data_IF_255431183945
#
_entry.id   IF_255431183945
#
_cell.length_a   1.000
_cell.length_b   1.000
_cell.length_c   1.000
_cell.angle_alpha   90.00
_cell.angle_beta   90.00
_cell.angle_gamma   90.00
#
_symmetry.space_group_name_H-M   'P 1'
#
loop_
_entity.id
_entity.type
_entity.pdbx_description
1 polymer ?
#
# COMPACT_ATOMS: atom_id res chain seq x y z
N UNK A 1 18.55 13.22 7.39
CA UNK A 1 19.73 13.10 8.26
C UNK A 1 21.04 13.39 7.44
N UNK A 2 22.26 13.76 8.15
CA UNK A 2 23.54 14.01 7.27
C UNK A 2 23.97 12.77 7.50
N UNK A 3 24.94 12.37 6.33
CA UNK A 3 25.78 11.52 6.27
C UNK A 3 27.22 12.01 7.91
N UNK A 4 27.27 11.00 8.57
CA UNK A 4 27.90 10.84 9.93
C UNK A 4 27.12 10.93 10.93
N UNK A 5 25.39 11.34 10.47
CA UNK A 5 25.02 11.59 12.26
C UNK A 5 24.56 10.48 12.56
N UNK A 6 24.31 10.66 13.54
CA UNK A 6 23.39 9.68 14.70
C UNK A 6 22.02 10.33 15.41
N UNK A 7 20.81 9.49 15.94
CA UNK A 7 19.68 10.07 16.61
C UNK A 7 19.36 8.82 17.09
N UNK A 8 18.41 8.51 17.79
CA UNK A 8 17.82 7.89 19.03
C UNK A 8 15.97 8.08 18.92
N UNK A 9 15.01 7.02 17.94
CA UNK A 9 14.02 7.02 17.78
C UNK A 9 13.59 5.92 19.30
N UNK A 10 12.25 6.39 19.66
CA UNK A 10 11.63 5.53 20.48
C UNK A 10 10.11 4.61 19.23
N UNK A 11 10.32 3.47 19.68
CA UNK A 11 9.12 2.59 18.78
C UNK A 11 8.05 2.36 20.39
N UNK A 12 7.08 2.62 20.51
CA UNK A 12 6.10 2.57 21.56
C UNK A 12 5.25 1.23 21.02
N UNK A 13 5.00 -0.02 21.74
CA UNK A 13 4.60 -0.95 21.52
C UNK A 13 3.31 -0.63 22.75
N UNK A 14 1.79 -0.35 22.21
CA UNK A 14 0.59 -0.57 23.48
C UNK A 14 0.34 -1.91 23.22
N UNK A 15 -0.19 -2.63 24.14
CA UNK A 15 -0.69 -3.78 23.92
C UNK A 15 -2.33 -3.22 24.60
N UNK A 16 -3.58 -3.55 24.03
CA UNK A 16 -4.53 -3.29 24.68
C UNK A 16 -5.00 -4.92 24.61
N UNK A 17 -6.09 -5.42 25.69
CA UNK A 17 -6.56 -6.45 25.62
C UNK A 17 -8.33 -6.38 26.10
N UNK A 18 -9.12 -6.88 25.39
CA UNK A 18 -10.63 -6.01 26.08
C UNK A 18 -10.71 -7.82 27.02
N UNK A 19 -10.66 -8.45 26.74
CA UNK A 19 -10.62 -10.07 27.77
C UNK A 19 -10.04 -10.04 28.82
N UNK A 20 -11.14 -10.99 29.67
CA UNK A 20 -10.51 -11.02 30.97
C UNK A 20 -9.20 -12.21 31.42
N UNK A 21 -8.97 -12.39 29.95
CA UNK A 21 -7.58 -13.43 30.06
C UNK A 21 -6.53 -13.26 28.98
N UNK A 22 -6.78 -12.19 29.90
CA UNK A 22 -5.58 -10.94 28.82
C UNK A 22 -3.77 -11.04 29.56
N UNK A 23 -3.12 -12.10 28.33
CA UNK A 23 -2.14 -12.71 28.97
C UNK A 23 -0.57 -11.85 28.41
N UNK A 24 0.57 -12.04 28.99
CA UNK A 24 1.23 -11.24 28.60
C UNK A 24 1.74 -12.38 27.74
N UNK A 25 2.36 -11.00 26.30
CA UNK A 25 2.78 -11.92 25.30
C UNK A 25 4.16 -11.60 24.86
N UNK A 26 4.77 -12.69 24.23
CA UNK A 26 6.20 -12.20 24.16
C UNK A 26 6.33 -11.86 22.59
N UNK A 27 7.42 -11.08 22.02
CA UNK A 27 7.38 -10.64 20.87
C UNK A 27 9.00 -10.63 20.76
N UNK A 28 9.10 -10.73 19.54
CA UNK A 28 10.63 -10.47 18.76
C UNK A 28 10.34 -9.73 17.88
N UNK A 29 11.45 -8.82 18.14
CA UNK A 29 11.80 -7.29 16.86
C UNK A 29 13.24 -8.21 15.81
N UNK A 30 12.83 -8.04 14.46
CA UNK A 30 13.84 -7.92 13.30
C UNK A 30 13.64 -6.93 12.63
N UNK A 31 14.89 -6.29 12.28
CA UNK A 31 15.02 -5.80 10.99
C UNK A 31 14.90 -6.32 9.42
N UNK A 32 14.31 -5.56 8.53
CA UNK A 32 13.43 -6.41 7.66
C UNK A 32 13.85 -4.78 6.56
N UNK A 33 14.17 -4.94 5.20
CA UNK A 33 14.00 -4.01 4.56
C UNK A 33 12.61 -4.50 3.42
N UNK A 34 12.39 -3.27 2.79
CA UNK A 34 10.93 -2.86 2.41
C UNK A 34 10.88 -2.19 0.80
N UNK A 35 9.72 -2.38 0.30
CA UNK A 35 9.34 -1.53 -1.01
C UNK A 35 8.17 -1.76 -1.28
N UNK A 36 7.44 -1.36 -2.04
CA UNK A 36 6.14 -0.80 -2.56
C UNK A 36 6.48 -1.57 -4.29
N UNK A 37 5.66 -2.61 -4.61
CA UNK A 37 5.31 -3.00 -5.72
C UNK A 37 5.03 -2.44 -6.37
N UNK A 38 4.89 -2.06 -8.13
CA UNK A 38 3.96 -1.97 -9.36
C UNK A 38 2.51 -1.70 -8.64
N UNK A 39 2.11 -3.25 -8.06
CA UNK A 39 0.64 -3.18 -7.97
C UNK A 39 0.07 -2.88 -7.02
N UNK A 40 1.05 -2.12 -5.91
CA UNK A 40 0.94 -1.06 -4.82
C UNK A 40 1.34 -1.63 -3.11
N UNK A 41 1.52 -3.21 -3.50
CA UNK A 41 1.38 -3.98 -2.96
C UNK A 41 3.07 -3.58 -1.59
N UNK A 42 2.40 -4.04 -0.48
CA UNK A 42 3.97 -3.51 0.48
C UNK A 42 4.87 -4.84 0.77
N UNK A 43 5.71 -5.29 0.30
CA UNK A 43 6.74 -6.37 -0.04
C UNK A 43 8.19 -5.90 1.37
N UNK A 44 8.46 -7.20 2.11
CA UNK A 44 9.25 -6.93 3.03
C UNK A 44 10.13 -8.09 2.73
N UNK A 45 11.67 -7.95 2.56
CA UNK A 45 12.58 -8.69 2.45
C UNK A 45 13.39 -8.97 3.50
N UNK A 46 14.85 -9.86 3.51
CA UNK A 46 15.49 -9.68 4.23
C UNK A 46 16.19 -8.46 4.96
N UNK A 47 16.60 -7.70 5.77
CA UNK A 47 18.12 -6.78 6.20
C UNK A 47 19.06 -6.63 5.16
N UNK A 48 18.71 -5.48 4.59
CA UNK A 48 20.51 -5.63 3.90
C UNK A 48 20.47 -6.30 2.36
N UNK A 49 19.37 -6.03 1.82
CA UNK A 49 19.29 -7.16 0.45
C UNK A 49 18.91 -6.30 -0.61
N UNK A 50 18.13 -5.23 -0.51
CA UNK A 50 17.81 -3.92 -1.66
C UNK A 50 19.01 -2.69 -1.66
N UNK A 51 19.54 -1.87 -2.76
CA UNK A 51 20.19 -1.55 -2.73
C UNK A 51 20.12 -0.29 -2.32
N UNK A 52 19.06 0.86 -1.09
CA UNK A 52 18.76 1.15 -0.99
C UNK A 52 18.60 1.01 0.64
N UNK A 53 18.50 0.03 1.49
CA UNK A 53 18.67 -0.61 2.25
C UNK A 53 18.90 0.23 3.33
N UNK A 54 18.40 1.07 4.39
CA UNK A 54 19.20 1.24 5.82
C UNK A 54 19.43 0.33 7.02
N UNK A 55 18.43 -1.12 7.35
CA UNK A 55 18.94 -2.00 7.78
C UNK A 55 20.35 -2.11 8.21
N UNK A 56 21.65 -2.00 8.02
CA UNK A 56 22.89 -1.88 8.53
C UNK A 56 23.08 -0.67 9.34
N UNK A 57 22.06 0.17 9.16
CA UNK A 57 22.31 1.65 9.75
C UNK A 57 21.87 1.69 11.29
N UNK A 58 20.74 0.95 11.77
CA UNK A 58 20.25 0.74 12.78
C UNK A 58 20.69 -0.34 13.81
N UNK A 59 20.59 -0.25 14.58
CA UNK A 59 20.68 -0.96 16.08
C UNK A 59 19.51 -0.99 17.21
N UNK A 60 18.80 -1.51 17.48
CA UNK A 60 17.73 -1.38 18.21
C UNK A 60 17.80 -2.30 19.69
N UNK A 61 16.86 -1.97 20.75
CA UNK A 61 17.06 -2.82 21.96
C UNK A 61 15.78 -2.63 22.70
N UNK A 62 14.91 -3.43 23.43
CA UNK A 62 15.57 -5.21 23.53
C UNK A 62 14.68 -5.69 21.78
N UNK A 63 15.56 -6.61 21.33
CA UNK A 63 15.30 -7.55 20.25
C UNK A 63 13.94 -8.58 20.73
N UNK A 64 13.95 -9.11 21.87
CA UNK A 64 12.94 -9.28 22.49
C UNK A 64 12.30 -8.92 23.49
N UNK A 65 11.20 -8.80 24.09
CA UNK A 65 10.32 -8.77 25.56
C UNK A 65 8.87 -9.35 25.66
N UNK A 66 9.13 -9.14 27.04
CA UNK A 66 7.43 -9.54 27.20
C UNK A 66 6.45 -8.21 27.18
N UNK A 67 5.27 -8.36 26.68
CA UNK A 67 4.33 -7.02 26.41
C UNK A 67 3.34 -7.29 27.72
N UNK A 68 2.62 -6.40 28.17
CA UNK A 68 1.60 -6.85 29.56
C UNK A 68 0.03 -5.60 28.99
N UNK A 69 -0.74 -6.11 29.18
CA UNK A 69 -2.05 -5.46 28.77
C UNK A 69 -1.85 -3.93 29.25
N UNK A 70 -2.22 -3.37 28.72
CA UNK A 70 -2.43 -1.94 29.49
C UNK A 70 -0.94 -0.57 29.74
N UNK A 71 0.17 -1.68 29.82
CA UNK A 71 1.06 -1.14 29.66
C UNK A 71 2.14 -0.81 28.29
N UNK A 72 3.15 0.45 28.09
CA UNK A 72 3.84 0.82 26.74
C UNK A 72 4.96 0.16 27.01
N UNK A 73 5.51 -0.69 26.00
CA UNK A 73 7.19 -0.95 26.39
C UNK A 73 7.66 -0.20 24.85
N UNK A 74 9.21 0.33 25.15
CA UNK A 74 9.47 0.82 24.02
C UNK A 74 10.03 0.05 23.37
N UNK A 75 10.89 -0.36 22.28
CA UNK A 75 12.36 -0.15 21.84
C UNK A 75 12.78 1.23 21.26
N UNK A 76 14.10 1.14 21.66
CA UNK A 76 15.05 1.86 21.53
C UNK A 76 15.05 1.54 19.77
N UNK A 77 15.55 2.36 19.21
CA UNK A 77 16.26 2.44 17.57
C UNK A 77 17.16 3.55 17.79
N UNK A 78 18.72 3.09 17.64
CA UNK A 78 19.41 4.26 17.17
C UNK A 78 20.01 4.07 15.60
N UNK A 79 19.55 5.20 15.02
CA UNK A 79 19.90 5.19 13.31
C UNK A 79 21.24 6.10 13.51
N UNK A 80 22.30 5.30 12.98
CA UNK A 80 23.50 5.79 12.73
C UNK A 80 23.99 5.65 11.48
N UNK A 81 23.99 7.03 10.64
CA UNK A 81 24.03 7.14 8.78
C UNK A 81 25.63 7.07 8.80
N UNK A 82 25.93 6.43 7.65
CA UNK A 82 27.50 6.39 7.06
C UNK A 82 27.97 7.69 6.68
N UNK A 83 28.94 8.24 6.90
CA UNK A 83 29.84 8.93 5.79
C UNK A 83 29.85 9.10 4.56
N UNK A 84 29.70 8.21 4.24
CA UNK A 84 29.52 8.27 2.48
C UNK A 84 28.00 7.59 1.86
N UNK A 85 27.11 7.73 2.79
CA UNK A 85 25.54 7.92 2.58
C UNK A 85 25.58 7.97 1.26
N UNK A 86 24.89 7.34 0.23
CA UNK A 86 24.74 8.19 -1.03
C UNK A 86 23.07 9.23 -0.33
N UNK A 87 23.10 10.82 -1.64
CA UNK A 87 21.59 10.93 -1.54
C UNK A 87 20.71 10.12 -1.83
N UNK A 88 19.31 10.30 -1.21
CA UNK A 88 18.07 9.62 -1.45
C UNK A 88 17.46 9.24 0.02
N UNK A 89 16.10 8.29 -0.35
CA UNK A 89 15.65 7.96 1.01
C UNK A 89 16.36 6.28 1.03
N UNK A 90 16.51 6.11 2.28
CA UNK A 90 17.08 4.36 2.11
C UNK A 90 16.14 4.04 3.64
N UNK A 91 15.64 3.05 3.08
CA UNK A 91 14.56 2.38 3.61
C UNK A 91 14.75 1.03 4.70
N UNK A 92 14.22 0.88 5.85
CA UNK A 92 14.09 -0.12 6.55
C UNK A 92 12.64 0.00 7.31
N UNK A 93 12.27 -1.49 8.09
CA UNK A 93 11.54 -1.94 9.02
C UNK A 93 11.75 -2.22 9.89
N UNK A 94 11.37 -2.07 11.41
CA UNK A 94 11.22 -2.77 12.27
C UNK A 94 10.03 -3.54 12.33
N UNK A 95 10.17 -5.25 12.38
CA UNK A 95 9.29 -5.94 12.16
C UNK A 95 8.73 -6.69 13.62
N UNK A 96 7.93 -6.61 14.09
CA UNK A 96 7.68 -6.92 15.49
C UNK A 96 6.44 -7.76 15.38
N UNK A 97 6.97 -9.24 15.91
CA UNK A 97 5.76 -10.35 15.87
C UNK A 97 6.19 -11.17 16.95
N UNK A 98 4.39 -11.17 17.21
CA UNK A 98 4.13 -11.85 17.95
C UNK A 98 4.70 -13.50 18.61
N UNK A 99 5.33 -13.72 19.24
CA UNK A 99 5.83 -15.26 19.08
C UNK A 99 4.61 -15.68 20.14
N UNK A 100 3.50 -17.15 19.80
CA UNK A 100 2.92 -17.38 21.11
C UNK A 100 3.48 -18.58 22.08
N UNK A 101 4.14 -18.16 23.43
CA UNK A 101 4.40 -19.13 24.25
C UNK A 101 3.84 -20.21 24.77
N UNK A 102 3.87 -22.01 24.30
CA UNK A 102 3.20 -23.00 24.98
C UNK A 102 1.80 -23.32 23.77
N UNK A 103 1.71 -23.04 22.68
CA UNK A 103 0.69 -23.63 22.00
C UNK A 103 0.32 -24.90 22.33
N UNK A 104 -0.75 -25.35 23.61
CA UNK A 104 -1.09 -26.71 23.51
C UNK A 104 -1.83 -27.09 22.36
N UNK A 105 -1.43 -27.83 21.67
CA UNK A 105 -1.88 -28.18 20.03
C UNK A 105 -2.90 -29.38 20.74
N UNK A 106 -3.93 -29.14 20.48
CA UNK A 106 -4.99 -29.97 21.09
C UNK A 106 -5.49 -30.92 20.16
N UNK A 107 -4.59 -32.48 19.55
CA UNK A 107 -5.00 -32.74 18.59
C UNK A 107 -6.14 -33.50 18.13
N UNK A 108 -7.25 -33.16 18.80
CA UNK A 108 -8.78 -33.82 18.92
C UNK A 108 -10.01 -32.80 18.44
N UNK A 109 -9.27 -31.27 18.02
CA UNK A 109 -10.02 -30.30 17.66
C UNK A 109 -8.99 -29.68 16.76
N UNK A 110 -9.78 -28.52 15.62
CA UNK A 110 -9.00 -27.50 14.97
C UNK A 110 -9.14 -26.67 15.68
N UNK A 111 -7.54 -25.95 15.47
CA UNK A 111 -7.04 -25.05 16.17
C UNK A 111 -7.26 -24.04 15.25
N UNK A 112 -6.97 -22.61 14.97
CA UNK A 112 -6.31 -21.30 14.48
C UNK A 112 -5.67 -20.56 15.08
N UNK A 113 -4.66 -20.73 14.85
CA UNK A 113 -3.53 -19.71 16.01
C UNK A 113 -3.03 -18.55 14.70
N UNK A 114 -3.44 -17.25 15.47
CA UNK A 114 -3.53 -15.95 14.43
C UNK A 114 -2.49 -15.32 15.50
N UNK A 115 -1.74 -15.06 14.63
CA UNK A 115 -0.24 -14.36 14.73
C UNK A 115 0.04 -12.99 14.43
N UNK A 116 0.13 -11.98 15.08
CA UNK A 116 0.59 -10.63 14.61
C UNK A 116 1.76 -9.59 14.36
N UNK A 117 1.84 -9.23 13.34
CA UNK A 117 3.21 -8.63 13.03
C UNK A 117 2.83 -7.40 12.20
N UNK A 118 3.64 -6.52 13.18
CA UNK A 118 3.37 -4.75 12.86
C UNK A 118 4.89 -4.66 11.93
N UNK A 119 4.75 -3.52 11.15
CA UNK A 119 6.07 -3.12 10.70
C UNK A 119 5.51 -1.41 11.21
N UNK A 120 7.33 -1.00 12.06
CA UNK A 120 7.16 0.42 12.20
C UNK A 120 8.30 0.68 10.81
N UNK A 121 7.88 1.44 9.92
CA UNK A 121 8.50 1.68 8.49
C UNK A 121 9.27 2.77 8.95
N UNK A 122 10.74 3.08 7.88
CA UNK A 122 11.48 4.26 8.49
C UNK A 122 12.01 4.25 7.51
N UNK A 123 12.03 5.84 6.84
CA UNK A 123 12.18 6.30 6.17
C UNK A 123 13.64 7.19 6.53
N UNK A 124 14.94 6.86 6.01
CA UNK A 124 16.40 7.68 6.57
C UNK A 124 16.56 8.69 4.98
N UNK A 125 16.52 9.77 5.48
CA UNK A 125 16.55 11.17 3.87
C UNK A 125 17.86 11.52 4.06
N UNK A 126 18.90 10.90 3.28
CA UNK A 126 19.96 12.03 3.04
C UNK A 126 19.76 12.89 2.48
N UNK A 127 20.52 14.03 2.48
CA UNK A 127 20.25 15.37 1.25
C UNK A 127 20.42 15.24 0.11
N UNK A 128 20.64 16.45 -0.80
CA UNK A 128 20.07 16.31 -1.97
C UNK A 128 19.09 15.42 -2.18
N UNK A 129 17.94 15.44 -2.06
CA UNK A 129 16.38 14.92 -2.38
C UNK A 129 16.51 15.30 -3.87
N UNK A 130 15.77 14.21 -4.24
CA UNK A 130 14.90 14.70 -5.86
C UNK A 130 13.66 13.95 -5.80
N UNK A 131 12.93 14.62 -6.35
CA UNK A 131 11.32 13.97 -7.00
C UNK A 131 11.50 14.22 -7.85
N UNK A 132 10.52 13.53 -8.84
CA UNK A 132 10.58 13.75 -10.73
C UNK A 132 9.60 12.66 -10.65
N UNK A 133 8.46 12.96 -11.01
CA UNK A 133 7.26 12.60 -10.85
C UNK A 133 6.56 12.26 -12.35
N UNK A 134 5.74 11.82 -12.98
CA UNK A 134 5.51 11.72 -14.16
C UNK A 134 4.22 10.59 -14.27
N UNK A 135 3.26 10.86 -15.16
CA UNK A 135 2.42 10.07 -15.52
C UNK A 135 2.46 9.18 -16.92
N UNK A 136 3.02 7.94 -17.01
CA UNK A 136 3.03 7.93 -17.94
C UNK A 136 1.84 6.95 -18.88
N UNK A 137 1.21 6.58 -18.41
CA UNK A 137 -0.41 6.00 -18.83
C UNK A 137 -1.60 6.27 -17.64
N UNK A 138 -2.74 6.31 -18.91
CA UNK A 138 -3.69 6.28 -18.15
C UNK A 138 -5.21 5.88 -18.84
N UNK A 139 -5.10 4.44 -17.81
CA UNK A 139 -6.10 3.06 -18.66
C UNK A 139 -7.52 3.34 -18.02
N UNK A 140 -8.94 3.29 -18.50
CA UNK A 140 -10.06 2.74 -17.95
C UNK A 140 -10.99 2.37 -18.28
N UNK A 141 -11.40 1.10 -17.67
CA UNK A 141 -12.63 0.27 -17.67
C UNK A 141 -13.52 0.09 -16.83
N UNK A 142 -14.95 0.03 -17.25
CA UNK A 142 -16.17 -0.07 -16.89
C UNK A 142 -16.82 -1.43 -16.49
N UNK A 143 -17.17 -1.63 -15.21
CA UNK A 143 -17.54 -3.23 -15.24
C UNK A 143 -19.74 -2.81 -15.40
N UNK A 144 -19.97 -3.80 -14.76
CA UNK A 144 -21.28 -3.99 -14.26
C UNK A 144 -22.06 -2.59 -13.80
N UNK A 145 -21.29 -2.96 -12.64
CA UNK A 145 -21.14 -2.02 -11.04
C UNK A 145 -20.09 -1.12 -10.58
N UNK A 146 -19.09 -1.21 -10.99
CA UNK A 146 -17.82 0.25 -11.14
C UNK A 146 -17.24 0.35 -12.65
N UNK A 147 -16.41 1.70 -12.07
CA UNK A 147 -15.90 2.57 -13.06
C UNK A 147 -14.04 2.23 -12.49
N UNK A 148 -12.90 1.53 -13.30
CA UNK A 148 -11.58 1.39 -12.83
C UNK A 148 -10.83 2.13 -13.90
N UNK A 149 -10.22 3.33 -12.77
CA UNK A 149 -8.98 4.13 -13.61
C UNK A 149 -7.87 3.28 -12.92
N UNK A 150 -7.03 2.97 -14.10
CA UNK A 150 -5.76 2.73 -13.40
C UNK A 150 -4.30 3.50 -14.49
N UNK A 151 -4.18 4.67 -13.12
CA UNK A 151 -2.77 5.54 -13.28
C UNK A 151 -1.28 4.86 -13.68
N UNK A 152 -0.56 4.66 -14.38
CA UNK A 152 0.49 4.10 -14.43
C UNK A 152 1.39 5.17 -13.73
N UNK A 153 2.37 5.49 -12.62
CA UNK A 153 2.89 6.50 -12.27
C UNK A 153 4.15 6.25 -12.02
N UNK A 154 5.30 7.08 -12.39
CA UNK A 154 6.51 6.92 -12.26
C UNK A 154 7.23 7.92 -11.24
N UNK A 155 8.25 7.78 -10.64
CA UNK A 155 9.04 8.69 -9.89
C UNK A 155 10.64 8.48 -10.51
N UNK A 156 10.85 9.28 -11.30
CA UNK A 156 12.48 9.14 -11.41
C UNK A 156 13.55 9.95 -10.70
N UNK A 157 13.28 10.25 -9.37
CA UNK A 157 13.53 10.44 -8.38
C UNK A 157 14.26 9.56 -7.79
N UNK A 158 15.19 10.21 -6.26
CA UNK A 158 16.01 9.75 -5.28
C UNK A 158 15.09 9.84 -4.30
N UNK A 159 13.83 10.48 -3.94
CA UNK A 159 13.03 10.80 -2.54
C UNK A 159 11.92 10.47 -2.95
N UNK A 160 10.82 9.89 -2.24
CA UNK A 160 9.58 9.58 -1.52
C UNK A 160 8.69 10.63 -2.21
N UNK A 161 7.68 10.48 -3.13
CA UNK A 161 6.64 11.24 -3.36
C UNK A 161 5.43 10.90 -3.12
N UNK A 162 4.51 11.61 -2.38
CA UNK A 162 2.97 11.25 -1.70
C UNK A 162 2.20 12.11 -2.42
N UNK A 163 1.63 11.71 -3.78
CA UNK A 163 0.89 12.55 -4.77
C UNK A 163 -0.55 12.80 -4.31
N UNK A 164 -1.01 13.99 -4.82
CA UNK A 164 -2.08 14.89 -4.51
C UNK A 164 -3.41 14.12 -5.51
N UNK A 165 -3.97 12.91 -5.35
CA UNK A 165 -5.16 12.93 -6.87
C UNK A 165 -6.55 13.00 -6.56
N UNK A 166 -7.02 13.70 -8.07
CA UNK A 166 -8.60 13.64 -8.12
C UNK A 166 -8.64 12.55 -9.08
N UNK A 167 -10.16 12.64 -9.21
CA UNK A 167 -10.65 11.96 -10.67
C UNK A 167 -12.35 12.36 -11.11
N UNK A 168 -12.22 12.71 -11.97
CA UNK A 168 -13.44 12.97 -13.01
C UNK A 168 -13.94 12.21 -13.90
N UNK A 169 -15.77 11.86 -14.03
CA UNK A 169 -16.20 11.46 -15.25
C UNK A 169 -17.62 12.09 -15.63
N UNK A 170 -17.43 12.40 -16.58
CA UNK A 170 -18.25 13.27 -17.30
C UNK A 170 -18.94 12.41 -18.46
N UNK A 171 -20.50 12.81 -18.85
CA UNK A 171 -20.88 12.39 -20.02
C UNK A 171 -20.66 13.12 -21.03
N UNK A 172 -20.88 12.42 -22.52
CA UNK A 172 -20.89 13.08 -23.82
C UNK A 172 -21.43 14.81 -23.60
N UNK A 173 -22.48 15.40 -22.61
CA UNK A 173 -22.76 16.35 -22.39
C UNK A 173 -21.96 17.30 -21.44
N UNK A 174 -20.57 16.77 -21.39
CA UNK A 174 -19.67 17.27 -20.44
C UNK A 174 -20.13 17.35 -18.67
N UNK A 175 -21.45 16.68 -18.67
CA UNK A 175 -22.07 16.64 -17.05
C UNK A 175 -21.28 15.43 -16.65
N UNK A 176 -21.00 15.73 -14.77
CA UNK A 176 -20.21 15.24 -13.93
C UNK A 176 -21.45 14.10 -13.82
N UNK A 177 -20.59 12.50 -13.70
CA UNK A 177 -21.42 11.40 -13.63
C UNK A 177 -20.91 11.08 -12.41
N UNK A 178 -19.45 11.03 -12.07
CA UNK A 178 -18.67 10.63 -10.78
C UNK A 178 -17.45 11.45 -10.78
N UNK A 179 -17.25 11.81 -9.40
CA UNK A 179 -16.40 12.30 -9.09
C UNK A 179 -15.10 11.33 -7.81
N UNK A 180 -14.25 11.22 -7.73
CA UNK A 180 -13.66 11.66 -6.07
C UNK A 180 -12.96 12.74 -6.15
N UNK A 181 -12.96 13.38 -4.58
CA UNK A 181 -12.24 14.69 -4.62
C UNK A 181 -10.65 14.21 -3.98
N UNK A 182 -9.89 15.25 -3.94
CA UNK A 182 -8.35 15.34 -4.01
C UNK A 182 -7.84 14.67 -2.76
N UNK A 183 -7.40 13.63 -2.98
CA UNK A 183 -6.77 12.86 -1.65
C UNK A 183 -5.52 12.46 -2.06
N UNK A 184 -4.39 11.75 -0.75
CA UNK A 184 -3.39 11.36 -0.63
C UNK A 184 -3.19 9.69 -1.34
N UNK A 185 -2.56 9.64 -2.44
CA UNK A 185 -2.23 8.36 -2.97
C UNK A 185 -1.22 8.02 -2.11
N UNK A 186 -0.82 6.31 -2.58
CA UNK A 186 -0.10 5.51 -1.94
C UNK A 186 1.44 6.45 -2.27
N UNK A 187 1.92 5.94 -1.11
CA UNK A 187 3.60 6.64 -1.62
C UNK A 187 4.51 5.88 -2.81
N UNK A 188 4.25 7.13 -4.01
CA UNK A 188 5.81 6.68 -5.08
C UNK A 188 6.86 6.60 -4.46
N UNK A 189 7.69 5.61 -4.37
CA UNK A 189 9.15 5.39 -3.55
C UNK A 189 10.27 5.83 -5.19
N UNK A 190 11.14 6.25 -4.64
CA UNK A 190 12.62 7.16 -5.42
C UNK A 190 12.66 5.51 -6.53
N UNK A 191 12.73 5.94 -8.11
CA UNK A 191 12.97 5.04 -9.02
C UNK A 191 12.29 4.10 -8.94
N UNK A 192 10.62 4.17 -8.55
CA UNK A 192 9.68 3.16 -8.49
C UNK A 192 8.60 3.97 -9.73
N UNK A 193 7.67 2.48 -10.12
CA UNK A 193 6.64 2.86 -10.73
C UNK A 193 5.64 2.17 -9.94
N UNK A 194 4.05 2.83 -10.37
CA UNK A 194 2.83 2.38 -9.38
C UNK A 194 1.63 2.53 -9.94
N UNK A 195 1.18 1.46 -10.38
CA UNK A 195 -0.29 1.09 -11.18
C UNK A 195 -1.53 0.87 -9.88
N UNK A 196 -1.55 1.88 -9.72
CA UNK A 196 -2.83 1.39 -8.66
C UNK A 196 -4.01 1.78 -9.05
N UNK A 197 -4.92 0.69 -9.51
CA UNK A 197 -6.73 0.96 -9.28
C UNK A 197 -7.00 1.68 -8.39
N UNK A 198 -7.68 2.69 -9.23
CA UNK A 198 -8.71 3.61 -8.56
C UNK A 198 -10.21 3.05 -8.94
N UNK A 199 -10.81 3.08 -7.59
CA UNK A 199 -12.10 2.63 -7.99
C UNK A 199 -12.94 3.40 -7.85
N UNK A 200 -14.18 3.42 -8.85
CA UNK A 200 -15.70 4.23 -8.23
C UNK A 200 -16.91 3.49 -8.15
N UNK A 201 -17.52 2.70 -7.08
CA UNK A 201 -18.40 2.00 -7.12
C UNK A 201 -19.80 2.55 -7.94
N UNK A 202 -19.82 3.09 -9.08
CA UNK A 202 -20.87 3.97 -9.74
C UNK A 202 -20.88 3.05 -11.49
N UNK A 203 -22.55 3.24 -11.63
CA UNK A 203 -22.62 2.22 -12.52
C UNK A 203 -23.10 3.23 -13.60
N UNK A 204 -22.74 3.11 -14.64
CA UNK A 204 -22.80 3.80 -15.69
C UNK A 204 -23.82 3.19 -16.60
N UNK A 205 -24.72 4.41 -17.65
CA UNK A 205 -25.45 3.79 -18.43
C UNK A 205 -24.34 3.18 -19.77
N UNK A 206 -24.92 2.43 -20.56
CA UNK A 206 -24.14 2.36 -21.75
C UNK A 206 -23.96 3.58 -22.50
N UNK A 207 -22.54 4.14 -22.66
CA UNK A 207 -22.35 5.34 -23.71
C UNK A 207 -21.03 5.16 -23.65
N UNK A 208 -20.49 6.30 -24.39
CA UNK A 208 -18.80 7.13 -23.96
C UNK A 208 -18.86 8.36 -23.20
N UNK A 209 -17.77 8.14 -22.27
CA UNK A 209 -17.31 8.63 -20.83
C UNK A 209 -16.27 9.50 -21.14
N UNK A 210 -15.68 10.54 -20.23
CA UNK A 210 -14.55 11.19 -20.47
C UNK A 210 -13.84 11.07 -19.04
N UNK A 211 -12.62 10.62 -18.58
CA UNK A 211 -12.09 10.65 -17.24
C UNK A 211 -10.97 11.19 -17.26
N UNK A 212 -11.45 12.20 -16.45
CA UNK A 212 -10.18 13.38 -16.03
C UNK A 212 -9.24 13.02 -14.96
N UNK A 213 -8.56 12.24 -15.21
CA UNK A 213 -7.20 12.15 -13.52
C UNK A 213 -6.25 13.15 -13.81
N UNK A 214 -6.42 13.86 -12.34
CA UNK A 214 -5.30 15.09 -12.05
C UNK A 214 -4.78 14.62 -11.31
N UNK A 215 -3.24 14.88 -11.57
CA UNK A 215 -2.04 14.45 -9.98
C UNK A 215 -1.35 15.47 -9.66
N UNK A 216 -0.98 15.74 -8.67
CA UNK A 216 -0.20 16.69 -8.08
C UNK A 216 0.81 16.00 -7.32
N UNK A 217 2.43 15.79 -8.28
CA UNK A 217 3.60 15.42 -7.46
C UNK A 217 3.70 16.06 -6.17
N UNK A 218 3.68 16.96 -5.84
CA UNK A 218 4.30 17.79 -4.84
C UNK A 218 5.27 17.50 -5.20
N UNK A 219 6.22 17.92 -5.97
CA UNK A 219 7.71 17.85 -6.75
C UNK A 219 8.21 19.60 -7.23
N UNK A 220 6.95 20.05 -6.42
CA UNK A 220 7.31 22.08 -7.12
C UNK A 220 6.60 21.77 -8.64
N UNK A 221 6.97 20.97 -9.19
CA UNK A 221 5.77 21.40 -10.58
C UNK A 221 4.64 21.33 -10.83
N UNK A 222 3.89 22.08 -12.01
CA UNK A 222 2.44 21.94 -11.39
C UNK A 222 1.45 20.79 -11.85
N UNK A 223 0.39 20.64 -11.11
CA UNK A 223 -0.33 19.36 -11.47
C UNK A 223 -0.65 19.56 -12.45
N UNK A 224 -0.45 17.67 -13.34
CA UNK A 224 -0.56 16.86 -14.45
C UNK A 224 -2.04 16.14 -14.61
N UNK A 225 -2.44 16.33 -15.75
CA UNK A 225 -4.13 16.04 -16.02
C UNK A 225 -3.92 14.96 -17.13
N UNK A 226 -4.56 13.94 -17.28
CA UNK A 226 -4.29 12.60 -17.87
C UNK A 226 -5.94 12.37 -17.94
N UNK A 227 -6.19 12.45 -19.63
CA UNK A 227 -7.71 12.72 -19.97
C UNK A 227 -7.47 10.83 -20.98
N UNK A 228 -8.77 10.07 -21.21
CA UNK A 228 -9.34 8.99 -21.27
C UNK A 228 -10.01 8.28 -21.48
N UNK A 229 -10.42 8.38 -23.15
CA UNK A 229 -12.17 7.92 -22.58
C UNK A 229 -12.41 6.44 -22.23
N UNK A 230 -13.80 6.59 -22.03
CA UNK A 230 -14.36 5.15 -20.88
C UNK A 230 -15.79 4.90 -22.07
N UNK A 231 -15.40 3.77 -22.70
CA UNK A 231 -17.15 2.70 -23.17
C UNK A 231 -17.40 2.39 -22.50
N UNK A 232 -18.83 2.38 -22.10
CA UNK A 232 -19.55 1.61 -21.51
C UNK A 232 -20.51 0.64 -22.58
N UNK A 233 -20.33 -0.89 -22.58
CA UNK A 233 -20.91 -1.64 -23.66
C UNK A 233 -22.13 -1.65 -23.68
N UNK A 234 -23.27 -1.76 -24.68
CA UNK A 234 -24.65 -2.04 -24.09
C UNK A 234 -24.80 -3.85 -24.11
N UNK A 235 -25.40 -3.83 -22.73
CA UNK A 235 -25.95 -5.13 -22.00
C UNK A 235 -26.19 -5.77 -23.31
N UNK A 236 -25.89 -6.59 -24.05
CA UNK A 236 -26.92 -7.54 -24.60
C UNK A 236 -28.01 -8.34 -23.98
N UNK A 237 -28.75 -8.07 -23.97
CA UNK A 237 -30.27 -9.00 -23.32
C UNK A 237 -29.83 -10.55 -23.89
N UNK A 238 -28.81 -11.57 -23.16
CA UNK A 238 -28.86 -12.61 -23.57
C UNK A 238 -30.70 -13.56 -23.84
N UNK A 239 -31.40 -13.73 -24.70
CA UNK A 239 -32.43 -14.01 -25.16
C UNK A 239 -32.40 -15.46 -24.37
N UNK A 240 -33.92 -15.60 -23.94
CA UNK A 240 -34.32 -16.63 -23.13
C UNK A 240 -33.52 -17.95 -23.68
N UNK A 241 -32.99 -19.24 -23.13
CA UNK A 241 -32.27 -19.91 -24.15
C UNK A 241 -33.44 -20.80 -24.28
N UNK A 242 -33.81 -21.17 -25.65
CA UNK A 242 -34.78 -22.10 -26.17
C UNK A 242 -34.66 -23.25 -25.63
N UNK A 243 -35.74 -23.83 -24.44
CA UNK A 243 -35.84 -25.76 -24.09
C UNK A 243 -36.38 -25.83 -25.11
N UNK A 244 -35.74 -26.85 -25.81
CA UNK A 244 -36.45 -27.32 -27.11
C UNK A 244 -37.17 -28.01 -26.02
N UNK A 245 -38.55 -28.45 -26.83
CA UNK A 245 -39.29 -29.63 -26.08
C UNK A 245 -38.91 -31.00 -26.01
N UNK A 246 -39.02 -31.13 -24.56
CA UNK A 246 -38.75 -32.81 -24.31
C UNK A 246 -39.82 -33.44 -24.75
N UNK A 247 -39.19 -34.50 -25.55
CA UNK A 247 -40.29 -35.71 -25.97
C UNK A 247 -40.53 -36.56 -24.82
N UNK A 248 -41.19 -36.92 -24.65
CA UNK A 248 -42.28 -37.90 -23.90
C UNK A 248 -41.54 -39.30 -24.80
N UNK A 249 -40.72 -40.17 -24.10
CA UNK A 249 -40.91 -41.49 -24.69
C UNK A 249 -41.51 -42.28 -23.77
N UNK A 250 -42.88 -43.42 -24.46
CA UNK A 250 -43.64 -44.35 -23.54
C UNK A 250 -42.84 -45.28 -23.97
N UNK A 251 -42.00 -46.07 -23.02
CA UNK A 251 -42.54 -47.60 -22.46
C UNK A 251 -41.93 -48.08 -21.20
#
# INVERSE_FOLDING_TARGET
MQPGSETTVVVNLDYHSTGEDSQPVRIVASLNDWTIDRDGQVQFARANTMPNSASPWLIYSPAETTVTPGNVHAIRVTISVPKDATPGDHLTALIVEQRPDNLKLNQNRRQVVIRYRMAAVFYIKVPQLRRVGSLESLRAEATAEQVVVTPLLKNAGNSVIRPLTSLKVTDSAGVSVAELPQKESLPLLGGAELAQPVVLETRLAPGTYTVKYRIDFQDGSRPTEGITELVVPQRTSGGPANRGPVAASNE
#
